data_IF_915943089988
#
_entry.id   IF_915943089988
#
_cell.length_a   1.000
_cell.length_b   1.000
_cell.length_c   1.000
_cell.angle_alpha   90.00
_cell.angle_beta   90.00
_cell.angle_gamma   90.00
#
_symmetry.space_group_name_H-M   'P 1'
#
loop_
_entity.id
_entity.type
_entity.pdbx_description
1 polymer ?
#
# COMPACT_ATOMS: atom_id res chain seq x y z
N UNK A 1 1.85 9.85 1.99
CA UNK A 1 1.47 10.48 0.90
C UNK A 1 0.30 11.25 0.47
N UNK A 2 1.26 12.90 1.23
CA UNK A 2 0.77 14.18 1.55
C UNK A 2 0.37 14.49 -0.29
N UNK A 3 0.87 14.46 -1.29
CA UNK A 3 0.43 15.19 -2.48
C UNK A 3 -0.48 14.04 -2.95
N UNK A 4 -0.71 12.91 -3.16
CA UNK A 4 -1.93 11.90 -3.57
C UNK A 4 -2.95 12.68 -2.61
N UNK A 5 -2.75 12.52 -1.59
CA UNK A 5 -4.17 13.09 -0.75
C UNK A 5 -4.90 14.21 -1.11
N UNK A 6 -3.79 15.29 -1.53
CA UNK A 6 -4.24 16.62 -2.16
C UNK A 6 -4.84 16.38 -3.30
N UNK A 7 -4.52 15.34 -4.38
CA UNK A 7 -4.81 15.23 -5.36
C UNK A 7 -6.29 14.76 -5.32
N UNK A 8 -6.40 13.61 -4.58
CA UNK A 8 -7.88 13.39 -4.14
C UNK A 8 -8.96 14.44 -3.54
N UNK A 9 -8.57 15.59 -2.78
CA UNK A 9 -9.41 15.90 -2.13
C UNK A 9 -9.84 17.15 -3.40
N UNK A 10 -8.78 17.33 -4.27
CA UNK A 10 -9.29 18.51 -5.44
C UNK A 10 -9.99 17.60 -6.19
N UNK A 11 -9.98 16.56 -6.64
CA UNK A 11 -10.50 15.52 -7.58
C UNK A 11 -9.68 15.02 -9.19
N UNK A 12 -8.72 15.29 -8.96
CA UNK A 12 -7.99 14.98 -9.66
C UNK A 12 -7.24 14.17 -10.02
N UNK A 13 -7.33 13.08 -9.77
CA UNK A 13 -7.73 11.59 -10.18
C UNK A 13 -8.85 11.18 -11.64
N UNK A 14 -9.90 11.69 -10.99
CA UNK A 14 -10.50 11.60 -11.84
C UNK A 14 -10.70 11.96 -13.31
N UNK A 15 -9.98 13.02 -13.67
CA UNK A 15 -9.19 13.16 -14.93
C UNK A 15 -8.63 12.25 -15.92
N UNK A 16 -7.97 11.37 -15.04
CA UNK A 16 -6.83 10.61 -15.14
C UNK A 16 -7.53 9.35 -15.76
N UNK A 17 -6.99 8.55 -16.97
CA UNK A 17 -7.20 6.79 -17.18
C UNK A 17 -6.95 5.93 -15.52
N UNK A 18 -7.75 5.22 -15.77
CA UNK A 18 -7.35 3.80 -15.03
C UNK A 18 -5.90 3.29 -14.26
N UNK A 19 -5.06 3.52 -15.01
CA UNK A 19 -3.08 3.31 -15.47
C UNK A 19 -2.53 4.05 -15.13
N UNK A 20 -3.11 5.43 -14.92
CA UNK A 20 -2.52 6.65 -14.35
C UNK A 20 -3.16 7.02 -13.05
N UNK A 21 -4.54 6.63 -12.67
CA UNK A 21 -4.93 6.81 -11.75
C UNK A 21 -4.28 5.87 -10.07
N UNK A 22 -4.14 4.65 -10.96
CA UNK A 22 -3.09 3.42 -10.33
C UNK A 22 -1.30 3.94 -9.80
N UNK A 23 -0.83 4.68 -10.42
CA UNK A 23 0.38 5.77 -10.10
C UNK A 23 0.44 6.76 -9.26
N UNK A 24 -0.67 7.48 -9.11
CA UNK A 24 -1.66 8.27 -8.14
C UNK A 24 -1.76 7.62 -6.80
N UNK A 25 -2.30 6.61 -6.33
CA UNK A 25 -2.73 5.62 -5.23
C UNK A 25 -1.41 4.86 -4.87
N UNK A 26 -0.41 4.44 -5.89
CA UNK A 26 1.04 3.57 -5.19
C UNK A 26 1.23 4.31 -4.09
N UNK A 27 1.51 5.68 -3.56
CA UNK A 27 1.69 6.33 -2.30
C UNK A 27 1.11 6.33 -1.43
N UNK A 28 0.34 5.78 -1.11
CA UNK A 28 -0.81 5.27 -0.19
C UNK A 28 -0.34 3.95 0.13
N UNK A 29 -0.55 3.15 -1.04
CA UNK A 29 0.02 1.57 -0.28
C UNK A 29 1.57 1.20 -0.22
N UNK A 30 2.02 2.39 -0.21
CA UNK A 30 3.55 2.40 0.00
C UNK A 30 3.76 3.03 1.65
N UNK A 31 2.84 3.98 2.25
CA UNK A 31 2.72 3.82 3.31
C UNK A 31 2.36 3.34 4.48
N UNK A 32 3.37 3.16 5.56
CA UNK A 32 3.17 2.65 6.92
C UNK A 32 2.03 3.37 8.22
N UNK A 33 0.62 3.35 7.20
CA UNK A 33 -0.26 3.89 7.83
C UNK A 33 -1.59 3.25 7.71
N UNK A 34 -2.46 3.02 8.22
CA UNK A 34 -3.69 1.98 8.03
C UNK A 34 -5.04 2.67 7.33
N UNK A 35 -4.97 3.69 7.52
CA UNK A 35 -6.18 4.69 6.95
C UNK A 35 -5.46 4.77 5.47
N UNK A 36 -4.52 5.13 5.46
CA UNK A 36 -3.67 5.38 3.90
C UNK A 36 -3.61 3.90 3.39
N UNK A 37 -3.49 2.64 4.21
CA UNK A 37 -3.90 1.32 3.09
C UNK A 37 -5.44 1.30 3.25
N UNK A 38 -6.30 1.29 3.59
CA UNK A 38 -7.65 1.24 3.77
C UNK A 38 -8.63 1.96 2.88
N UNK A 39 -7.42 3.14 2.30
CA UNK A 39 -8.12 4.24 1.64
C UNK A 39 -7.39 3.95 0.22
N UNK A 40 -5.94 3.21 0.20
CA UNK A 40 -5.55 2.62 -1.14
C UNK A 40 -6.41 1.18 -1.61
N UNK A 41 -6.52 0.02 -0.78
CA UNK A 41 -8.19 -0.54 -0.90
C UNK A 41 -8.89 -0.26 -1.58
N UNK A 42 -9.76 1.29 -1.18
CA UNK A 42 -10.78 1.39 -1.67
C UNK A 42 -10.58 1.83 -3.08
N UNK A 43 -9.78 2.52 -3.24
CA UNK A 43 -9.47 3.39 -4.87
C UNK A 43 -8.97 2.48 -5.58
N UNK A 44 -8.34 1.20 -5.34
CA UNK A 44 -7.67 0.42 -6.12
C UNK A 44 -9.45 -0.75 -6.82
N UNK A 45 -9.81 -1.00 -5.56
CA UNK A 45 -11.35 -1.83 -5.98
C UNK A 45 -12.26 -0.81 -7.22
N UNK A 46 -12.28 0.20 -7.75
CA UNK A 46 -12.61 0.60 -8.37
C UNK A 46 -12.00 0.62 -9.91
N UNK A 47 -10.84 0.08 -9.62
CA UNK A 47 -10.08 -0.13 -11.33
C UNK A 47 -10.33 -1.04 -11.71
N UNK A 48 -11.24 -1.78 -13.01
CA UNK A 48 -11.36 -3.13 -13.14
C UNK A 48 -10.07 -3.05 -14.64
N UNK A 49 -9.47 -2.08 -14.66
CA UNK A 49 -8.20 -2.61 -16.31
C UNK A 49 -7.50 -3.93 -15.96
N UNK A 50 -7.16 -3.64 -14.58
CA UNK A 50 -6.19 -4.62 -14.10
C UNK A 50 -6.66 -5.18 -12.59
N UNK A 51 -7.14 -6.51 -12.59
CA UNK A 51 -7.47 -6.88 -11.07
C UNK A 51 -6.32 -6.81 -10.25
N UNK A 52 -5.74 -7.35 -10.75
CA UNK A 52 -3.86 -7.66 -10.12
C UNK A 52 -3.71 -6.32 -8.63
N UNK A 53 -4.14 -5.04 -9.64
CA UNK A 53 -3.56 -3.44 -8.66
C UNK A 53 -4.30 -4.38 -7.01
N UNK A 54 -5.67 -4.17 -7.16
CA UNK A 54 -6.57 -4.43 -6.55
C UNK A 54 -6.11 -5.24 -5.32
N UNK A 55 -5.55 -6.76 -5.44
CA UNK A 55 -4.77 -7.69 -4.74
C UNK A 55 -3.51 -7.09 -4.12
N UNK A 56 -2.68 -6.48 -5.05
CA UNK A 56 -1.37 -5.56 -4.14
C UNK A 56 -2.25 -5.14 -3.28
N UNK A 57 -2.73 -3.82 -3.50
CA UNK A 57 -3.52 -2.97 -2.30
C UNK A 57 -3.88 -3.78 -1.16
N UNK A 58 -4.41 -4.70 -1.27
CA UNK A 58 -5.49 -5.92 -0.29
C UNK A 58 -3.93 -6.45 0.63
N UNK A 59 -3.11 -7.10 -0.62
CA UNK A 59 -1.61 -7.55 0.33
C UNK A 59 -0.86 -6.66 1.10
N UNK A 60 -0.42 -5.64 0.63
CA UNK A 60 0.47 -4.40 1.88
C UNK A 60 -0.41 -3.91 2.82
N UNK A 61 -2.17 -3.92 2.69
CA UNK A 61 -3.00 -3.47 3.95
C UNK A 61 -2.77 -4.47 4.64
N UNK A 62 -2.98 -5.57 4.49
CA UNK A 62 -2.90 -7.03 5.29
C UNK A 62 -1.46 -6.99 6.50
N UNK A 63 -0.31 -6.59 5.68
CA UNK A 63 0.67 -6.56 6.03
C UNK A 63 1.16 -5.04 7.19
N UNK A 64 0.44 -4.43 6.67
CA UNK A 64 0.24 -3.19 7.74
C UNK A 64 -0.37 -3.41 9.20
N UNK A 65 -1.81 -4.03 8.60
CA UNK A 65 -2.95 -4.44 9.54
C UNK A 65 -2.46 -5.23 10.86
N UNK A 66 -1.39 -5.98 10.00
CA UNK A 66 -0.91 -7.09 11.30
C UNK A 66 0.43 -6.49 12.13
N UNK A 67 1.19 -5.69 11.42
CA UNK A 67 2.89 -5.25 12.13
C UNK A 67 2.68 -3.56 12.27
N UNK A 68 1.88 -2.97 11.55
CA UNK A 68 1.57 -1.63 12.06
C UNK A 68 2.75 -0.96 10.95
N UNK A 69 3.48 -1.45 10.38
CA UNK A 69 5.04 -1.54 9.31
C UNK A 69 4.83 -2.52 8.26
N UNK A 70 6.12 -2.03 7.49
CA UNK A 70 6.40 -3.39 6.82
C UNK A 70 7.75 -3.74 7.35
N UNK A 71 7.99 -5.14 7.67
CA UNK A 71 9.32 -5.35 8.24
C UNK A 71 10.46 -5.70 7.50
N UNK A 72 10.17 -6.11 6.02
CA UNK A 72 11.39 -5.82 5.18
C UNK A 72 12.00 -4.69 4.55
N UNK A 73 11.65 -3.52 5.58
CA UNK A 73 11.91 -1.88 5.85
C UNK A 73 12.84 -2.68 6.66
N UNK A 74 12.98 -3.17 7.80
CA UNK A 74 13.69 -2.94 8.74
C UNK A 74 14.83 -2.86 8.98
N UNK A 75 15.94 -3.54 8.12
CA UNK A 75 17.19 -3.66 7.76
C UNK A 75 17.44 -1.84 7.08
N UNK A 76 17.05 -1.32 6.44
CA UNK A 76 17.04 0.03 5.86
C UNK A 76 16.86 0.91 6.40
N UNK A 77 15.93 0.56 7.07
CA UNK A 77 15.32 1.89 8.59
C UNK A 77 15.99 1.93 10.01
N UNK A 78 17.20 0.46 9.56
CA UNK A 78 17.78 0.71 11.59
C UNK A 78 16.97 -0.16 12.43
N UNK A 79 15.66 -0.54 12.00
CA UNK A 79 14.99 -0.84 13.12
C UNK A 79 14.86 -2.64 13.20
N UNK A 80 14.72 -3.25 14.28
CA UNK A 80 14.67 -3.83 15.32
C UNK A 80 13.78 -4.58 14.60
N UNK A 81 14.18 -6.03 14.52
CA UNK A 81 12.89 -6.58 13.90
C UNK A 81 12.55 -7.56 14.78
N UNK A 82 11.08 -8.30 15.07
CA UNK A 82 10.70 -8.63 16.03
C UNK A 82 10.87 -10.36 15.54
N UNK A 83 10.78 -11.71 16.48
CA UNK A 83 10.62 -12.62 16.16
C UNK A 83 9.41 -12.77 15.37
N UNK A 84 8.41 -12.30 15.55
CA UNK A 84 6.92 -12.52 14.70
C UNK A 84 7.36 -11.96 13.09
N UNK A 85 7.84 -10.66 12.49
CA UNK A 85 8.17 -10.31 11.77
C UNK A 85 9.37 -11.49 11.44
N UNK A 86 10.12 -11.74 11.89
CA UNK A 86 11.26 -12.68 11.64
C UNK A 86 10.73 -14.19 10.74
N UNK A 87 10.04 -14.28 11.53
CA UNK A 87 9.07 -15.94 11.05
C UNK A 87 8.36 -15.40 10.16
N UNK A 88 7.48 -14.06 9.63
CA UNK A 88 6.97 -13.63 8.54
C UNK A 88 7.52 -13.15 7.77
N UNK A 89 8.65 -12.54 7.65
CA UNK A 89 10.05 -12.69 6.53
C UNK A 89 10.49 -13.94 5.61
N UNK A 90 10.22 -15.23 6.20
CA UNK A 90 10.54 -16.20 5.76
C UNK A 90 9.47 -16.77 4.52
N UNK A 91 8.09 -16.43 5.05
CA UNK A 91 7.32 -16.91 3.86
C UNK A 91 6.81 -15.91 2.84
N UNK A 92 6.43 -16.69 1.68
CA UNK A 92 6.15 -15.86 -0.02
C UNK A 92 5.07 -14.62 0.51
N UNK A 93 5.17 -13.81 -0.28
CA UNK A 93 4.43 -12.39 -0.43
C UNK A 93 5.27 -11.63 1.26
N UNK A 94 6.26 -11.69 1.36
CA UNK A 94 6.74 -10.84 2.92
C UNK A 94 7.21 -9.55 2.15
N UNK A 95 7.88 -9.42 0.86
CA UNK A 95 8.26 -8.01 0.44
C UNK A 95 7.22 -8.30 -0.62
N UNK A 96 7.56 -6.66 -1.54
CA UNK A 96 7.36 -6.46 -2.86
C UNK A 96 8.35 -5.44 -3.66
#
# INVERSE_FOLDING_TARGET
>A
AAVTKRALQEGLDKTLRQAERMFLYLPLEHCEDLADQDLCVTLTGSLDENPEWHGYAVRHRDVVARFGRFPHRNAALGRETTPEEQAFLKEPGSSF
#
